data_IF_133787010963
#
_entry.id   IF_133787010963
#
_cell.length_a   1.000
_cell.length_b   1.000
_cell.length_c   1.000
_cell.angle_alpha   90.00
_cell.angle_beta   90.00
_cell.angle_gamma   90.00
#
_symmetry.space_group_name_H-M   'P 1'
#
loop_
_entity.id
_entity.type
_entity.pdbx_description
1 polymer ?
#
# COMPACT_ATOMS: atom_id res chain seq x y z
N UNK A 1 -5.17 12.25 -5.93
CA UNK A 1 -6.21 11.21 -5.32
C UNK A 1 -6.24 10.02 -6.74
N UNK A 2 -6.33 10.94 -8.03
CA UNK A 2 -6.16 10.03 -9.30
C UNK A 2 -5.22 8.71 -8.98
N UNK A 3 -3.89 9.30 -8.16
CA UNK A 3 -2.30 7.98 -8.33
C UNK A 3 -2.67 6.81 -6.82
N UNK A 4 -3.34 7.93 -6.02
CA UNK A 4 -3.76 7.09 -4.64
C UNK A 4 -4.43 5.46 -4.85
N UNK A 5 -5.65 5.79 -5.34
CA UNK A 5 -6.61 4.62 -6.25
C UNK A 5 -5.51 3.78 -7.22
N UNK A 6 -4.76 4.25 -7.85
CA UNK A 6 -3.87 3.37 -8.57
C UNK A 6 -2.75 2.45 -8.06
N UNK A 7 -2.32 2.85 -6.78
CA UNK A 7 -1.04 2.23 -5.95
C UNK A 7 -2.24 1.34 -5.27
N UNK A 8 -3.18 1.72 -4.74
CA UNK A 8 -4.03 0.42 -4.41
C UNK A 8 -4.46 -0.53 -5.00
N UNK A 9 -4.73 -0.47 -6.35
CA UNK A 9 -4.79 -1.39 -7.46
C UNK A 9 -3.52 -2.09 -7.93
N UNK A 10 -2.23 -1.06 -7.51
CA UNK A 10 -1.26 -2.28 -8.22
C UNK A 10 -0.83 -3.04 -6.34
N UNK A 11 -1.19 -3.07 -5.71
CA UNK A 11 -0.82 -3.05 -4.41
C UNK A 11 -1.91 -4.61 -4.09
N UNK A 12 -3.06 -4.42 -4.44
CA UNK A 12 -4.51 -5.50 -3.84
C UNK A 12 -3.84 -6.32 -5.54
N UNK A 13 -3.69 -6.22 -6.53
CA UNK A 13 -2.97 -6.66 -7.59
C UNK A 13 -1.65 -7.45 -7.38
N UNK A 14 -0.75 -6.83 -6.82
CA UNK A 14 0.30 -7.96 -6.28
C UNK A 14 0.13 -8.99 -5.20
N UNK A 15 -0.63 -8.45 -3.88
CA UNK A 15 -1.10 -9.36 -2.67
C UNK A 15 -1.98 -10.49 -3.88
N UNK A 16 -3.07 -10.68 -4.82
CA UNK A 16 -3.85 -11.82 -5.51
C UNK A 16 -3.00 -12.60 -6.08
N UNK A 17 -1.84 -12.05 -6.84
CA UNK A 17 -0.56 -12.77 -7.54
C UNK A 17 0.08 -13.37 -6.52
N UNK A 18 0.65 -13.29 -5.44
CA UNK A 18 1.45 -14.16 -4.71
C UNK A 18 0.70 -15.13 -3.76
N UNK A 19 -0.91 -14.80 -3.85
CA UNK A 19 -1.72 -15.95 -3.12
C UNK A 19 -2.12 -17.31 -4.23
N UNK A 20 -1.86 -16.31 -5.40
CA UNK A 20 -2.12 -17.43 -6.32
C UNK A 20 -0.98 -18.50 -6.40
N UNK A 21 0.18 -17.63 -6.66
CA UNK A 21 1.28 -18.82 -6.51
C UNK A 21 1.31 -19.51 -5.89
N UNK A 22 1.15 -18.98 -4.23
CA UNK A 22 1.06 -20.01 -3.16
C UNK A 22 0.30 -21.43 -3.65
N UNK A 23 -1.16 -21.00 -3.79
CA UNK A 23 -1.97 -21.63 -4.31
C UNK A 23 -1.29 -23.14 -5.68
N UNK A 24 -0.29 -22.48 -6.67
CA UNK A 24 0.03 -23.15 -7.49
C UNK A 24 1.00 -23.92 -7.41
N UNK A 25 1.90 -23.34 -6.10
CA UNK A 25 3.59 -24.06 -5.51
C UNK A 25 2.65 -25.12 -4.68
N UNK A 26 2.10 -25.26 -3.73
CA UNK A 26 1.75 -25.74 -2.35
C UNK A 26 0.69 -26.62 -2.53
N UNK A 27 -0.52 -26.09 -3.80
CA UNK A 27 -1.85 -26.47 -3.57
C UNK A 27 -3.03 -25.85 -2.54
N UNK A 28 -3.67 -26.70 -1.92
CA UNK A 28 -4.34 -26.63 -0.93
C UNK A 28 -4.62 -27.78 -0.01
N UNK A 29 -3.65 -28.77 0.13
CA UNK A 29 -3.34 -29.93 0.60
C UNK A 29 -3.39 -29.48 2.18
N UNK A 30 -2.59 -28.63 2.85
CA UNK A 30 -2.75 -27.86 3.52
C UNK A 30 -3.26 -27.06 4.03
N UNK A 31 -4.44 -26.49 4.37
CA UNK A 31 -5.82 -25.54 4.40
C UNK A 31 -5.11 -24.43 5.23
N UNK A 32 -4.71 -25.04 6.86
CA UNK A 32 -4.55 -24.30 7.60
C UNK A 32 -3.06 -23.73 7.98
N UNK A 33 -2.33 -23.93 6.79
CA UNK A 33 -1.00 -23.48 6.70
C UNK A 33 -0.76 -22.24 5.80
N UNK A 34 -1.68 -22.55 4.49
CA UNK A 34 -2.43 -21.99 3.89
C UNK A 34 -3.12 -20.41 4.54
N UNK A 35 -4.10 -20.80 5.11
CA UNK A 35 -4.75 -19.38 5.64
C UNK A 35 -4.04 -19.08 6.66
N UNK A 36 -2.45 -19.18 7.30
CA UNK A 36 -1.88 -18.46 8.03
C UNK A 36 -1.09 -17.67 7.22
N UNK A 37 -0.93 -18.29 6.17
CA UNK A 37 0.81 -17.53 4.92
C UNK A 37 -0.27 -16.60 4.58
N UNK A 38 -1.59 -16.59 4.02
CA UNK A 38 -2.36 -16.06 3.18
C UNK A 38 -2.82 -14.30 4.08
N UNK A 39 -3.35 -15.05 5.59
CA UNK A 39 -3.19 -13.83 6.40
C UNK A 39 -1.80 -12.64 6.26
N UNK A 40 -0.53 -13.50 6.23
CA UNK A 40 0.78 -12.75 6.66
C UNK A 40 0.59 -12.11 5.37
N UNK A 41 -0.07 -12.73 4.44
CA UNK A 41 0.46 -11.98 2.81
C UNK A 41 -0.64 -10.47 3.10
N UNK A 42 -1.64 -10.96 3.95
CA UNK A 42 -2.49 -9.87 3.42
C UNK A 42 -2.18 -8.67 4.71
N UNK A 43 -1.32 -8.63 5.94
CA UNK A 43 -0.86 -8.15 7.09
C UNK A 43 0.18 -7.00 6.42
N UNK A 44 0.78 -7.84 5.46
CA UNK A 44 2.44 -7.07 5.01
C UNK A 44 2.03 -6.45 3.70
N UNK A 45 0.72 -6.61 2.71
CA UNK A 45 0.21 -6.02 2.06
C UNK A 45 -0.54 -4.48 2.81
N UNK A 46 -1.07 -5.08 3.59
CA UNK A 46 -1.97 -3.84 4.15
C UNK A 46 -0.93 -2.60 4.57
N UNK A 47 0.21 -3.00 5.09
CA UNK A 47 1.32 -2.35 6.20
C UNK A 47 1.84 -1.45 4.62
N UNK A 48 2.01 -1.97 3.96
CA UNK A 48 2.99 -1.43 2.89
C UNK A 48 1.97 -0.37 1.88
N UNK A 49 0.48 -0.60 2.02
CA UNK A 49 -0.27 0.35 1.10
C UNK A 49 -0.69 1.77 2.41
N UNK A 50 -0.88 1.42 3.61
CA UNK A 50 -0.80 2.50 4.37
C UNK A 50 0.42 2.86 4.54
N UNK A 51 1.73 2.76 4.47
CA UNK A 51 3.00 3.54 4.53
C UNK A 51 2.72 4.23 3.33
N UNK A 52 2.56 3.95 1.79
CA UNK A 52 2.39 4.07 0.83
C UNK A 52 1.64 5.70 0.67
N UNK A 53 0.02 5.15 0.90
CA UNK A 53 -0.64 6.54 1.42
C UNK A 53 0.18 7.24 2.22
N UNK A 54 0.67 7.28 3.44
CA UNK A 54 1.53 8.50 4.59
C UNK A 54 2.54 8.86 4.19
N UNK A 55 2.89 8.12 3.46
CA UNK A 55 4.11 9.21 2.41
C UNK A 55 3.88 10.15 1.54
N UNK A 56 2.89 9.52 0.74
CA UNK A 56 1.94 10.39 -0.47
C UNK A 56 1.64 11.55 0.17
N UNK A 57 1.14 11.70 1.19
CA UNK A 57 -0.03 12.72 2.27
C UNK A 57 1.24 13.32 2.77
N UNK A 58 2.46 13.19 3.13
CA UNK A 58 3.73 14.40 3.77
C UNK A 58 4.29 14.60 2.54
N UNK A 59 4.44 14.09 1.76
CA UNK A 59 4.96 14.72 0.01
C UNK A 59 3.90 15.71 -0.53
N UNK A 60 2.53 15.87 -0.13
CA UNK A 60 1.58 16.49 -0.80
C UNK A 60 1.83 17.93 0.31
N UNK A 61 1.34 17.67 1.60
CA UNK A 61 1.54 18.32 2.65
C UNK A 61 3.17 19.26 2.35
N UNK A 62 4.42 18.35 2.29
CA UNK A 62 5.57 19.76 2.65
C UNK A 62 5.63 20.00 1.30
N UNK A 63 5.28 19.53 0.06
CA UNK A 63 4.74 20.46 -1.07
C UNK A 63 4.04 21.60 -0.79
N UNK A 64 2.58 21.41 -0.32
CA UNK A 64 1.82 22.65 -0.23
C UNK A 64 2.59 23.83 0.59
N UNK A 65 3.37 23.41 1.82
CA UNK A 65 4.29 24.06 2.90
C UNK A 65 4.88 24.77 2.11
N UNK A 66 5.73 24.74 1.20
CA UNK A 66 6.99 24.71 0.35
C UNK A 66 6.16 26.20 -0.47
N UNK A 67 5.21 25.54 -1.22
CA UNK A 67 4.28 26.50 -2.05
C UNK A 67 3.86 27.70 -1.17
N UNK A 68 3.33 27.55 -0.29
CA UNK A 68 2.59 28.78 0.67
C UNK A 68 3.42 29.73 1.08
N UNK A 69 4.81 29.59 1.36
CA UNK A 69 6.48 30.21 1.95
C UNK A 69 6.61 31.21 0.58
N UNK A 70 6.32 30.04 -0.76
CA UNK A 70 6.84 31.16 -1.73
C UNK A 70 6.04 32.20 -2.15
N UNK A 71 4.89 31.89 -1.85
CA UNK A 71 3.69 33.27 -2.18
C UNK A 71 3.38 33.87 -0.83
N UNK A 72 4.47 33.46 -0.08
CA UNK A 72 4.17 34.82 1.28
C UNK A 72 2.77 34.59 2.07
N UNK A 73 2.68 33.47 2.13
CA UNK A 73 1.51 32.46 3.24
C UNK A 73 1.80 31.97 4.38
N UNK A 74 3.02 32.24 4.95
CA UNK A 74 3.81 31.94 5.85
C UNK A 74 3.01 32.46 7.15
N UNK A 75 2.37 31.54 7.98
CA UNK A 75 1.79 31.74 9.08
C UNK A 75 2.85 32.04 9.96
N UNK A 76 2.89 33.37 10.94
CA UNK A 76 3.81 33.31 11.88
C UNK A 76 4.11 32.80 13.12
#
# INVERSE_FOLDING_TARGET
MKDINNIILQIIKELVKKILQKIEEGGLSDIDQFSSEALELCKASIRELISEIVNRLNEELRSNKKFRREIGLSLK
#
